data_IF_507088964386
#
_entry.id   IF_507088964386
#
_cell.length_a   1.000
_cell.length_b   1.000
_cell.length_c   1.000
_cell.angle_alpha   90.00
_cell.angle_beta   90.00
_cell.angle_gamma   90.00
#
_symmetry.space_group_name_H-M   'P 1'
#
loop_
_entity.id
_entity.type
_entity.pdbx_description
1 polymer ?
#
# COMPACT_ATOMS: atom_id res chain seq x y z
N UNK A 1 -11.01 0.25 -0.35
CA UNK A 1 -10.16 -0.72 -0.75
C UNK A 1 -9.27 -0.72 -0.55
N UNK A 2 -7.80 0.26 -0.61
CA UNK A 2 -6.68 0.47 0.28
C UNK A 2 -6.56 -0.35 1.87
N UNK A 3 -7.76 0.02 2.48
CA UNK A 3 -7.01 0.49 3.91
C UNK A 3 -7.16 -1.48 4.11
N UNK A 4 -8.28 -2.06 3.52
CA UNK A 4 -8.62 -3.34 3.53
C UNK A 4 -7.44 -4.08 2.83
N UNK A 5 -6.57 -3.51 1.82
CA UNK A 5 -5.43 -4.22 1.24
C UNK A 5 -4.29 -4.24 2.43
N UNK A 6 -4.11 -3.21 2.82
CA UNK A 6 -2.96 -2.55 4.04
C UNK A 6 -3.19 -3.30 5.23
N UNK A 7 -4.51 -3.79 6.05
CA UNK A 7 -4.71 -4.45 6.73
C UNK A 7 -4.70 -6.11 6.37
N UNK A 8 -4.89 -6.29 5.45
CA UNK A 8 -5.05 -7.99 4.68
C UNK A 8 -3.41 -8.47 4.42
N UNK A 9 -2.23 -7.27 3.89
CA UNK A 9 -1.05 -7.98 3.76
C UNK A 9 -0.20 -7.87 4.96
N UNK A 10 0.53 -9.37 4.92
CA UNK A 10 1.44 -9.66 5.62
C UNK A 10 3.19 -9.52 5.23
N UNK A 11 3.58 -9.22 6.27
CA UNK A 11 5.65 -9.25 5.84
C UNK A 11 5.76 -10.73 5.23
N UNK A 12 6.22 -10.81 4.27
CA UNK A 12 7.02 -11.87 4.33
C UNK A 12 8.67 -11.44 5.00
N UNK A 13 9.09 -10.79 5.20
CA UNK A 13 10.74 -9.95 4.94
C UNK A 13 11.20 -10.75 6.35
N UNK A 14 12.41 -11.35 6.77
CA UNK A 14 12.98 -11.78 8.05
C UNK A 14 13.06 -10.22 8.90
N UNK A 15 12.67 -10.40 10.41
CA UNK A 15 13.29 -9.14 11.06
C UNK A 15 14.42 -8.53 11.00
N UNK A 16 14.75 -7.55 11.00
CA UNK A 16 16.11 -6.76 10.86
C UNK A 16 17.15 -6.77 9.40
N UNK A 17 16.18 -7.41 8.30
CA UNK A 17 16.79 -7.64 6.87
C UNK A 17 16.72 -6.44 6.04
N UNK A 18 17.46 -5.89 5.49
CA UNK A 18 17.24 -4.46 4.41
C UNK A 18 16.64 -5.22 3.75
N UNK A 19 15.45 -5.96 3.18
CA UNK A 19 14.14 -6.42 2.64
C UNK A 19 13.04 -5.65 4.06
N UNK A 20 13.23 -6.02 4.85
CA UNK A 20 12.59 -5.54 5.97
C UNK A 20 12.59 -3.93 6.28
N UNK A 21 13.29 -3.47 6.33
CA UNK A 21 14.05 -1.74 6.44
C UNK A 21 13.03 -1.41 4.92
N UNK A 22 12.95 -1.80 3.52
CA UNK A 22 12.91 -1.53 2.43
C UNK A 22 11.30 -1.42 2.37
N UNK A 23 10.84 -2.56 3.09
CA UNK A 23 9.43 -2.28 3.22
C UNK A 23 8.60 -1.53 4.31
N UNK A 24 9.70 -1.68 5.59
CA UNK A 24 8.68 -0.57 6.33
C UNK A 24 8.90 1.11 5.38
N UNK A 25 9.74 1.35 4.45
CA UNK A 25 10.23 2.12 3.94
C UNK A 25 8.59 2.68 3.04
N UNK A 26 8.40 1.70 2.29
CA UNK A 26 7.30 1.13 0.97
C UNK A 26 5.73 1.05 2.49
N UNK A 27 5.44 0.81 2.79
CA UNK A 27 4.79 1.30 3.87
C UNK A 27 4.37 2.40 4.59
N UNK A 28 5.66 3.23 4.77
CA UNK A 28 5.19 4.34 5.20
C UNK A 28 5.05 5.32 3.94
N UNK A 29 5.51 4.97 3.02
CA UNK A 29 4.41 5.78 1.39
C UNK A 29 3.55 5.10 1.25
N UNK A 30 2.82 4.26 1.28
CA UNK A 30 1.36 3.94 1.32
C UNK A 30 0.60 4.58 2.19
N UNK A 31 0.96 4.65 3.75
CA UNK A 31 0.40 5.21 4.56
C UNK A 31 0.05 6.83 4.81
N UNK A 32 1.43 7.48 4.11
CA UNK A 32 1.59 8.61 3.90
C UNK A 32 0.36 8.99 2.77
N UNK A 33 0.45 8.71 1.33
CA UNK A 33 -0.77 8.94 0.06
C UNK A 33 -1.76 8.72 0.63
N UNK A 34 -2.05 7.62 1.47
CA UNK A 34 -3.77 7.70 2.54
C UNK A 34 -4.11 8.79 3.07
N UNK A 35 -3.09 9.16 3.75
CA UNK A 35 -3.07 10.52 4.87
C UNK A 35 -3.26 11.86 3.40
N UNK A 36 -2.78 11.84 2.83
CA UNK A 36 -2.69 12.89 1.97
C UNK A 36 -4.45 12.51 0.88
N UNK A 37 -4.27 11.78 0.35
CA UNK A 37 -6.22 11.44 -0.25
C UNK A 37 -6.85 11.71 0.41
N UNK A 38 -6.92 11.90 2.21
CA UNK A 38 -8.14 12.16 3.13
C UNK A 38 -8.46 13.47 3.41
N UNK A 39 -6.82 14.42 3.39
CA UNK A 39 -6.77 15.42 3.25
C UNK A 39 -7.06 16.25 1.94
N UNK A 40 -6.67 15.74 0.83
CA UNK A 40 -7.44 16.17 -0.22
C UNK A 40 -9.16 16.23 -0.59
N UNK A 41 -9.10 15.18 -0.21
CA UNK A 41 -10.66 14.52 -0.04
C UNK A 41 -11.49 15.38 0.93
N UNK A 42 -11.13 16.15 2.14
CA UNK A 42 -11.78 17.17 3.12
C UNK A 42 -11.85 18.66 2.71
N UNK A 43 -11.25 18.77 1.50
CA UNK A 43 -10.92 20.25 1.36
C UNK A 43 -11.84 20.41 -0.77
N UNK A 44 -12.08 19.00 -0.66
CA UNK A 44 -12.75 18.70 -2.14
C UNK A 44 -12.50 18.64 -3.01
N UNK A 45 -11.08 18.43 -2.65
CA UNK A 45 -9.84 18.37 -4.17
C UNK A 45 -9.91 16.62 -4.32
N UNK A 46 -11.12 16.07 -5.12
CA UNK A 46 -11.13 14.64 -5.80
C UNK A 46 -10.41 14.61 -6.58
N UNK A 47 -9.45 15.23 -7.77
CA UNK A 47 -8.46 14.62 -8.24
C UNK A 47 -7.33 14.55 -7.95
N UNK A 48 -7.42 14.90 -7.16
CA UNK A 48 -5.58 14.99 -5.74
C UNK A 48 -5.71 13.83 -5.21
N UNK A 49 -7.52 13.69 -4.63
CA UNK A 49 -7.99 12.55 -3.26
C UNK A 49 -7.21 10.68 -3.85
N UNK A 50 -8.25 10.88 -5.36
CA UNK A 50 -8.04 10.18 -6.15
C UNK A 50 -6.59 9.26 -6.87
N UNK A 51 -5.80 10.50 -7.28
CA UNK A 51 -4.45 10.05 -7.28
C UNK A 51 -4.00 9.52 -6.16
N UNK A 52 -3.61 10.52 -4.91
CA UNK A 52 -2.92 9.85 -4.06
C UNK A 52 -3.62 8.32 -3.60
N UNK A 53 -5.27 7.76 -3.35
CA UNK A 53 -5.23 7.17 -3.01
C UNK A 53 -5.09 5.50 -3.79
N UNK A 54 -5.29 6.08 -5.09
CA UNK A 54 -4.58 4.75 -6.06
C UNK A 54 -2.84 4.52 -5.94
N UNK A 55 -2.66 5.73 -5.72
CA UNK A 55 -0.57 5.75 -5.64
C UNK A 55 -0.19 5.06 -4.10
N UNK A 56 -0.99 5.16 -3.11
CA UNK A 56 -1.09 4.48 -1.84
C UNK A 56 -0.99 2.57 -1.99
N UNK A 57 -1.99 2.54 -3.09
CA UNK A 57 -2.06 1.52 -3.26
C UNK A 57 -1.28 0.53 -4.00
N UNK A 58 -1.08 1.20 -4.97
CA UNK A 58 0.34 0.75 -6.00
C UNK A 58 1.41 0.41 -4.99
N UNK A 59 1.85 1.54 -3.66
CA UNK A 59 2.83 0.54 -3.00
C UNK A 59 2.49 -0.73 -2.47
N UNK A 60 1.52 -0.93 -2.11
CA UNK A 60 0.94 -2.27 -1.64
C UNK A 60 0.94 -3.76 -2.10
N UNK A 61 0.39 -3.08 -2.99
CA UNK A 61 0.15 -4.26 -4.64
C UNK A 61 1.84 -4.52 -5.03
N UNK A 62 2.39 -3.11 -5.29
CA UNK A 62 3.89 -3.45 -5.43
C UNK A 62 4.56 -4.70 -4.24
N UNK A 63 4.22 -4.47 -3.49
CA UNK A 63 5.44 -5.36 -2.15
C UNK A 63 4.70 -6.93 -2.32
N UNK A 64 3.48 -7.21 -2.94
CA UNK A 64 2.84 -8.76 -2.83
C UNK A 64 3.34 -9.22 -4.01
N UNK A 65 3.69 -8.09 -5.28
CA UNK A 65 4.02 -8.38 -6.47
C UNK A 65 5.69 -8.85 -6.62
N UNK A 66 6.71 -8.23 -5.88
CA UNK A 66 7.86 -8.76 -5.79
C UNK A 66 7.94 -9.24 -4.74
N UNK A 67 6.81 -9.83 -3.42
CA UNK A 67 7.13 -10.94 -2.91
C UNK A 67 8.11 -10.81 -1.73
N UNK A 68 7.49 -9.60 -1.51
CA UNK A 68 7.65 -8.48 0.35
C UNK A 68 6.61 -8.52 1.21
N UNK A 69 5.30 -8.44 0.61
CA UNK A 69 4.55 -9.12 0.91
C UNK A 69 3.24 -10.43 0.62
N UNK A 70 2.46 -11.00 1.63
CA UNK A 70 1.56 -12.03 1.44
C UNK A 70 0.14 -11.24 1.03
N UNK A 71 -0.04 -11.04 -0.04
CA UNK A 71 -1.46 -10.75 -0.54
C UNK A 71 -2.69 -12.03 0.22
N UNK A 72 -2.77 -13.30 0.57
CA UNK A 72 -3.05 -14.30 0.48
C UNK A 72 -3.91 -14.47 -0.41
N UNK A 73 -3.49 -14.61 -1.00
CA UNK A 73 -3.75 -15.21 -2.19
C UNK A 73 -5.41 -14.48 -3.08
N UNK A 74 -5.71 -13.14 -2.97
CA UNK A 74 -7.03 -11.91 -3.10
C UNK A 74 -6.19 -11.40 -4.30
N UNK A 75 -7.29 -11.94 -5.49
CA UNK A 75 -7.12 -11.06 -7.03
C UNK A 75 -7.96 -9.74 -6.93
N UNK A 76 -8.93 -9.69 -6.07
CA UNK A 76 -9.96 -8.57 -5.83
C UNK A 76 -9.27 -7.80 -5.16
N UNK A 77 -7.95 -7.78 -4.45
CA UNK A 77 -7.54 -6.70 -3.68
C UNK A 77 -6.31 -6.30 -4.17
N UNK A 78 -5.54 -7.12 -5.06
CA UNK A 78 -4.03 -7.17 -5.46
C UNK A 78 -3.84 -8.18 -6.66
N UNK A 79 -3.45 -7.18 -7.58
CA UNK A 79 -3.01 -7.61 -8.98
C UNK A 79 -1.66 -9.16 -9.03
N UNK A 80 -2.41 -10.11 -8.81
CA UNK A 80 -1.31 -11.60 -8.27
C UNK A 80 -0.92 -11.82 -10.27
N UNK A 81 -0.06 -12.61 -9.96
CA UNK A 81 0.70 -13.36 -11.05
C UNK A 81 -0.37 -14.11 -11.73
#
# INVERSE_FOLDING_TARGET
MTDRARKKATSLCSEGSLDAQRLSVMMRMADDYASDAAHFLSIGDYVRAFGAINYAHAWIDAGVKIGLLDGHGDDVLFTLP
#
